data_IF_284463527873
#
_entry.id   IF_284463527873
#
_cell.length_a   1.000
_cell.length_b   1.000
_cell.length_c   1.000
_cell.angle_alpha   90.00
_cell.angle_beta   90.00
_cell.angle_gamma   90.00
#
_symmetry.space_group_name_H-M   'P 1'
#
loop_
_entity.id
_entity.type
_entity.pdbx_description
1 polymer ?
#
# COMPACT_ATOMS: atom_id res chain seq x y z
N UNK A 1 -33.54 17.04 -65.27
CA UNK A 1 -33.19 18.09 -64.30
C UNK A 1 -33.39 17.26 -63.47
N UNK A 2 -34.75 16.61 -62.87
CA UNK A 2 -35.13 16.27 -61.54
C UNK A 2 -34.03 14.44 -61.12
N UNK A 3 -33.42 13.60 -62.34
CA UNK A 3 -33.05 12.59 -62.39
C UNK A 3 -31.65 13.00 -61.76
N UNK A 4 -31.04 13.85 -61.89
CA UNK A 4 -29.31 14.69 -61.88
C UNK A 4 -29.58 14.72 -60.26
N UNK A 5 -30.09 15.59 -60.02
CA UNK A 5 -30.79 15.91 -58.59
C UNK A 5 -30.91 14.79 -57.67
N UNK A 6 -31.52 13.83 -57.66
CA UNK A 6 -31.76 12.49 -57.52
C UNK A 6 -30.50 11.47 -57.23
N UNK A 7 -29.66 11.87 -58.21
CA UNK A 7 -28.60 10.95 -58.20
C UNK A 7 -27.40 11.51 -57.49
N UNK A 8 -27.46 12.89 -57.16
CA UNK A 8 -26.62 13.28 -56.34
C UNK A 8 -26.94 13.38 -54.72
N UNK A 9 -28.13 13.37 -54.74
CA UNK A 9 -28.60 12.92 -53.26
C UNK A 9 -28.05 11.71 -52.66
N UNK A 10 -28.47 10.51 -53.58
CA UNK A 10 -27.90 9.23 -53.24
C UNK A 10 -26.64 9.18 -52.91
N UNK A 11 -25.45 9.89 -54.11
CA UNK A 11 -23.88 9.64 -53.86
C UNK A 11 -23.65 10.26 -52.65
N UNK A 12 -24.57 11.38 -51.54
CA UNK A 12 -24.18 12.15 -50.57
C UNK A 12 -24.56 11.36 -49.30
N UNK A 13 -25.67 10.38 -49.79
CA UNK A 13 -25.83 9.54 -48.49
C UNK A 13 -24.87 8.03 -48.86
N UNK A 14 -24.63 7.44 -49.93
CA UNK A 14 -23.50 6.67 -50.02
C UNK A 14 -22.28 7.67 -49.48
N UNK A 15 -21.46 8.08 -49.53
CA UNK A 15 -20.44 8.73 -48.98
C UNK A 15 -20.90 9.50 -47.72
N UNK A 16 -21.93 10.09 -47.17
CA UNK A 16 -21.99 9.70 -45.59
C UNK A 16 -21.80 8.47 -45.11
N UNK A 17 -22.68 7.59 -45.53
CA UNK A 17 -22.65 5.91 -45.03
C UNK A 17 -21.06 5.52 -44.67
N UNK A 18 -20.52 5.41 -45.97
CA UNK A 18 -19.15 4.68 -45.65
C UNK A 18 -18.54 5.92 -44.49
N UNK A 19 -18.49 7.28 -44.95
CA UNK A 19 -17.80 8.48 -43.87
C UNK A 19 -18.33 7.59 -42.32
N UNK A 20 -19.50 6.77 -42.00
CA UNK A 20 -19.40 5.85 -40.63
C UNK A 20 -19.25 5.26 -40.54
N UNK A 21 -19.39 4.20 -41.67
CA UNK A 21 -18.56 2.40 -41.81
C UNK A 21 -16.74 2.55 -41.21
N UNK A 22 -16.55 4.01 -41.83
CA UNK A 22 -14.74 3.79 -41.43
C UNK A 22 -14.47 4.39 -39.99
N UNK A 23 -15.79 5.54 -39.52
CA UNK A 23 -15.01 5.87 -38.49
C UNK A 23 -16.11 4.44 -37.20
N UNK A 24 -16.89 3.50 -37.47
CA UNK A 24 -17.21 2.34 -36.98
C UNK A 24 -16.13 1.87 -37.10
N UNK A 25 -15.55 1.05 -37.92
CA UNK A 25 -14.41 0.67 -37.85
C UNK A 25 -13.15 0.91 -36.87
N UNK A 26 -12.73 1.94 -37.38
CA UNK A 26 -11.67 3.03 -36.71
C UNK A 26 -12.34 3.09 -35.27
N UNK A 27 -13.56 2.84 -34.73
CA UNK A 27 -13.87 3.05 -33.26
C UNK A 27 -13.37 1.55 -32.84
N UNK A 28 -13.89 0.26 -33.31
CA UNK A 28 -13.73 -0.71 -33.15
C UNK A 28 -12.35 -1.34 -32.95
N UNK A 29 -11.33 -0.75 -34.12
CA UNK A 29 -9.99 -1.05 -34.05
C UNK A 29 -8.98 -0.41 -32.42
N UNK A 30 -9.85 0.49 -32.25
CA UNK A 30 -9.14 1.32 -30.66
C UNK A 30 -9.55 0.46 -29.50
N UNK A 31 -10.81 0.27 -29.88
CA UNK A 31 -11.46 -0.36 -28.74
C UNK A 31 -10.40 -2.00 -28.50
N UNK A 32 -10.47 -2.68 -29.13
CA UNK A 32 -9.60 -4.11 -29.60
C UNK A 32 -7.69 -3.16 -28.93
N UNK A 33 -7.81 -2.44 -29.50
CA UNK A 33 -6.00 -2.28 -29.27
C UNK A 33 -6.21 -2.01 -27.18
N UNK A 34 -6.89 -1.26 -27.28
CA UNK A 34 -7.31 -0.47 -25.17
C UNK A 34 -7.18 -2.05 -24.66
N UNK A 35 -8.46 -2.96 -25.43
CA UNK A 35 -8.67 -4.14 -24.93
C UNK A 35 -7.64 -4.72 -24.70
N UNK A 36 -6.58 -5.05 -25.88
CA UNK A 36 -5.07 -5.55 -25.73
C UNK A 36 -3.90 -4.91 -24.57
N UNK A 37 -4.24 -3.72 -24.41
CA UNK A 37 -3.28 -2.66 -23.74
C UNK A 37 -4.38 -3.14 -21.86
N UNK A 38 -5.02 -3.12 -22.11
CA UNK A 38 -5.78 -3.53 -20.63
C UNK A 38 -5.08 -4.85 -19.85
N UNK A 39 -5.07 -5.63 -21.10
CA UNK A 39 -5.00 -7.18 -20.56
C UNK A 39 -3.40 -7.33 -20.33
N UNK A 40 -2.89 -6.65 -21.14
CA UNK A 40 -0.96 -6.58 -20.88
C UNK A 40 -0.35 -6.00 -19.89
N UNK A 41 -1.17 -4.71 -19.55
CA UNK A 41 -1.23 -3.86 -18.32
C UNK A 41 -1.59 -4.32 -17.05
N UNK A 42 -2.55 -5.20 -17.08
CA UNK A 42 -2.78 -6.22 -15.79
C UNK A 42 -1.62 -7.23 -15.26
N UNK A 43 -1.24 -8.00 -16.49
CA UNK A 43 -0.46 -8.90 -16.34
C UNK A 43 1.20 -8.20 -16.02
N UNK A 44 1.55 -6.91 -16.40
CA UNK A 44 2.52 -5.93 -15.86
C UNK A 44 2.34 -5.97 -14.58
N UNK A 45 1.11 -5.15 -13.82
CA UNK A 45 1.04 -4.78 -12.63
C UNK A 45 0.83 -6.25 -11.54
N UNK A 46 0.80 -7.76 -12.29
CA UNK A 46 0.36 -8.66 -11.20
C UNK A 46 1.76 -8.96 -11.20
N UNK A 47 2.97 -9.01 -12.36
CA UNK A 47 4.19 -9.40 -11.68
C UNK A 47 5.29 -8.02 -10.78
N UNK A 48 4.69 -7.12 -10.98
CA UNK A 48 5.58 -6.44 -10.42
C UNK A 48 4.99 -5.97 -9.06
N UNK A 49 3.86 -6.27 -8.89
CA UNK A 49 2.93 -6.47 -7.29
C UNK A 49 3.65 -8.25 -6.53
N UNK A 50 3.21 -8.91 -7.29
CA UNK A 50 4.73 -10.45 -6.80
C UNK A 50 5.48 -9.72 -6.26
N UNK A 51 6.99 -9.31 -7.06
CA UNK A 51 7.87 -8.73 -7.22
C UNK A 51 8.00 -7.99 -5.65
N UNK A 52 7.33 -7.01 -5.69
CA UNK A 52 7.25 -6.10 -4.36
C UNK A 52 6.84 -6.58 -3.17
N UNK A 53 6.14 -7.83 -3.35
CA UNK A 53 5.46 -8.19 -2.59
C UNK A 53 6.39 -9.00 -1.79
N UNK A 54 7.15 -9.99 -2.55
CA UNK A 54 8.16 -10.78 -1.93
C UNK A 54 9.46 -9.66 -1.21
N UNK A 55 9.70 -8.82 -2.26
CA UNK A 55 11.03 -8.32 -1.10
C UNK A 55 10.82 -7.28 -0.10
N UNK A 56 9.28 -7.02 -0.37
CA UNK A 56 8.72 -6.95 1.07
C UNK A 56 9.07 -7.74 2.80
N UNK A 57 8.13 -8.84 2.01
CA UNK A 57 8.22 -9.76 2.67
C UNK A 57 9.11 -10.12 3.65
N UNK A 58 10.23 -10.71 2.46
CA UNK A 58 11.66 -10.94 3.05
C UNK A 58 12.68 -10.16 3.95
N UNK A 59 12.49 -8.80 3.67
CA UNK A 59 12.88 -7.66 4.56
C UNK A 59 12.12 -7.28 5.66
N UNK A 60 10.79 -8.00 5.67
CA UNK A 60 10.12 -7.75 6.79
C UNK A 60 10.06 -8.97 7.94
N UNK A 61 9.95 -10.01 7.45
CA UNK A 61 9.99 -11.33 8.19
C UNK A 61 11.46 -11.74 8.80
N UNK A 62 11.81 -12.06 10.16
CA UNK A 62 13.01 -12.21 10.18
C UNK A 62 13.40 -13.83 9.87
N UNK A 63 12.40 -14.62 9.32
CA UNK A 63 12.80 -15.89 9.19
C UNK A 63 13.15 -15.72 7.63
N UNK A 64 14.69 -15.90 7.85
CA UNK A 64 15.30 -16.38 6.06
C UNK A 64 14.58 -17.30 5.58
N UNK A 65 14.26 -17.73 4.22
CA UNK A 65 13.77 -18.20 3.66
C UNK A 65 12.47 -18.85 3.79
N UNK A 66 11.90 -17.88 4.62
CA UNK A 66 10.26 -18.69 5.10
C UNK A 66 9.29 -18.60 3.45
N UNK A 67 9.73 -17.43 2.61
CA UNK A 67 9.01 -17.65 2.04
C UNK A 67 9.55 -17.09 0.37
N UNK A 68 9.58 -18.03 -0.66
CA UNK A 68 10.71 -17.94 -1.70
C UNK A 68 9.70 -17.67 -2.78
N UNK A 69 8.95 -17.72 -2.72
CA UNK A 69 7.31 -17.34 -3.96
C UNK A 69 6.27 -16.58 -3.64
N UNK A 70 5.64 -15.45 -4.42
CA UNK A 70 4.46 -15.03 -3.87
C UNK A 70 3.77 -15.43 -5.59
N UNK A 71 2.56 -15.74 -5.33
CA UNK A 71 1.71 -15.66 -6.53
C UNK A 71 1.00 -14.48 -6.63
N UNK A 72 0.36 -14.10 -7.26
CA UNK A 72 -0.69 -13.00 -7.58
C UNK A 72 -1.76 -13.54 -8.39
N UNK A 73 -3.07 -14.18 -8.40
CA UNK A 73 -4.41 -14.40 -9.04
C UNK A 73 -5.23 -13.05 -9.07
N UNK A 74 -5.40 -12.46 -10.37
CA UNK A 74 -6.52 -11.62 -10.18
C UNK A 74 -7.60 -12.35 -10.97
N UNK A 75 -8.84 -12.48 -10.25
CA UNK A 75 -10.12 -12.58 -10.50
C UNK A 75 -10.15 -12.49 -12.50
N UNK A 76 -10.98 -12.99 -13.51
CA UNK A 76 -11.58 -12.85 -14.13
C UNK A 76 -12.32 -11.05 -14.69
N UNK A 77 -12.84 -11.05 -13.53
CA UNK A 77 -13.76 -9.80 -13.72
C UNK A 77 -12.75 -8.92 -13.45
N UNK A 78 -11.67 -8.97 -12.58
CA UNK A 78 -10.80 -8.08 -11.58
C UNK A 78 -11.00 -7.44 -10.86
N UNK A 79 -12.10 -8.49 -10.13
CA UNK A 79 -12.94 -7.95 -8.76
C UNK A 79 -12.24 -8.42 -7.00
N UNK A 80 -11.46 -9.47 -7.54
CA UNK A 80 -10.68 -10.43 -6.78
C UNK A 80 -9.23 -10.50 -6.67
N UNK A 81 -8.52 -10.43 -5.48
CA UNK A 81 -7.40 -10.35 -6.27
C UNK A 81 -6.58 -11.55 -4.94
N UNK A 82 -6.34 -12.97 -5.35
CA UNK A 82 -5.79 -13.99 -4.70
C UNK A 82 -4.16 -14.06 -4.40
N UNK A 83 -3.85 -13.68 -3.19
CA UNK A 83 -2.36 -13.96 -3.27
C UNK A 83 -1.91 -15.32 -2.54
N UNK A 84 -0.92 -15.52 -2.94
CA UNK A 84 -0.74 -17.24 -2.53
C UNK A 84 0.92 -17.24 -2.49
N UNK A 85 1.39 -17.74 -1.05
CA UNK A 85 2.41 -17.85 -0.42
C UNK A 85 3.28 -19.07 -0.49
N UNK A 86 4.18 -19.42 -1.46
CA UNK A 86 5.47 -20.05 -1.35
C UNK A 86 6.41 -20.60 -0.55
N UNK A 87 6.43 -21.80 0.20
CA UNK A 87 7.72 -22.15 0.43
C UNK A 87 8.98 -22.54 -0.30
N UNK A 88 10.25 -23.02 0.33
CA UNK A 88 11.18 -23.45 -0.15
C UNK A 88 11.05 -24.73 -1.39
N UNK A 89 10.30 -25.71 -0.91
CA UNK A 89 9.83 -26.74 -1.74
C UNK A 89 8.78 -26.18 -2.46
N UNK A 90 8.79 -25.12 -2.43
CA UNK A 90 7.29 -24.78 -3.57
C UNK A 90 5.66 -25.40 -3.27
N UNK A 91 6.15 -25.61 -1.62
CA UNK A 91 5.00 -26.05 -1.39
C UNK A 91 3.85 -24.74 -0.93
N UNK A 92 2.24 -24.48 -0.83
CA UNK A 92 1.65 -23.57 -0.71
C UNK A 92 1.11 -23.48 0.95
N UNK A 93 1.97 -21.84 1.33
CA UNK A 93 1.99 -21.54 2.94
C UNK A 93 0.39 -21.59 3.03
N UNK A 94 -0.57 -21.82 4.15
CA UNK A 94 -1.04 -21.73 4.16
C UNK A 94 -1.55 -20.84 5.46
N UNK A 95 -2.01 -19.60 4.99
CA UNK A 95 -2.18 -18.28 5.37
C UNK A 95 -2.96 -18.67 7.11
N UNK A 96 -3.69 -19.22 7.32
CA UNK A 96 -4.00 -19.91 8.96
C UNK A 96 -3.23 -20.26 9.49
N UNK A 97 -2.21 -20.89 9.20
CA UNK A 97 -0.70 -21.43 9.57
C UNK A 97 -0.10 -19.95 10.34
N UNK A 98 -0.03 -18.84 9.59
CA UNK A 98 1.04 -17.87 10.16
C UNK A 98 0.53 -17.83 11.84
N UNK A 99 1.60 -17.10 12.95
CA UNK A 99 1.25 -16.44 13.86
C UNK A 99 0.90 -15.25 13.38
N UNK A 100 0.14 -14.43 14.89
CA UNK A 100 -0.23 -13.34 14.55
C UNK A 100 0.47 -12.24 14.03
N UNK A 101 2.06 -12.31 14.53
CA UNK A 101 2.35 -10.83 14.24
C UNK A 101 3.27 -11.47 12.60
N UNK A 102 3.30 -12.68 11.88
CA UNK A 102 3.55 -13.22 11.05
C UNK A 102 2.71 -12.41 9.91
N UNK A 103 0.95 -12.91 10.31
CA UNK A 103 0.08 -11.64 9.91
C UNK A 103 -0.37 -10.48 9.16
N UNK A 104 0.43 -9.85 10.81
CA UNK A 104 0.34 -8.05 10.53
C UNK A 104 1.47 -7.97 9.71
N UNK A 105 3.23 -8.47 9.65
CA UNK A 105 4.04 -8.69 8.68
C UNK A 105 3.39 -8.94 7.11
N UNK A 106 2.33 -9.50 6.79
CA UNK A 106 1.85 -9.93 5.63
C UNK A 106 1.17 -8.39 5.26
N UNK A 107 0.35 -8.57 5.92
CA UNK A 107 -0.75 -7.09 5.65
C UNK A 107 0.13 -6.17 5.56
N UNK A 108 1.62 -5.41 6.70
CA UNK A 108 2.21 -4.46 5.83
C UNK A 108 2.87 -4.40 4.65
N UNK A 109 3.46 -5.59 4.49
CA UNK A 109 4.21 -5.94 2.99
C UNK A 109 3.08 -5.86 2.07
N UNK A 110 1.84 -6.24 2.34
CA UNK A 110 0.74 -6.20 0.81
C UNK A 110 0.44 -4.52 0.99
N UNK A 111 0.24 -4.16 2.40
CA UNK A 111 -0.02 -2.13 2.28
C UNK A 111 1.26 -1.60 1.48
N UNK A 112 2.28 -1.84 2.02
CA UNK A 112 3.38 -1.38 1.26
C UNK A 112 3.80 -1.75 -0.57
N UNK A 113 3.31 -2.68 -0.77
CA UNK A 113 3.34 -3.37 -2.34
C UNK A 113 2.28 -2.58 -2.96
N UNK A 114 1.31 -2.18 -2.22
CA UNK A 114 0.35 -1.07 -3.14
C UNK A 114 0.58 -0.28 -3.00
N UNK A 115 0.90 0.48 -1.67
CA UNK A 115 1.50 1.90 -2.19
C UNK A 115 2.55 2.33 -3.01
N UNK A 116 3.55 1.51 -2.89
CA UNK A 116 4.74 1.20 -4.14
C UNK A 116 4.13 1.40 -5.40
N UNK A 117 2.66 0.27 -5.18
CA UNK A 117 2.52 0.42 -6.70
C UNK A 117 1.65 1.73 -7.50
N UNK A 118 1.08 1.87 -6.61
CA UNK A 118 0.27 3.17 -6.20
C UNK A 118 1.36 4.28 -6.76
N UNK A 119 1.11 4.88 -7.97
CA UNK A 119 1.44 6.20 -8.30
C UNK A 119 0.89 7.43 -7.39
N UNK A 120 0.38 7.03 -6.35
CA UNK A 120 -0.19 8.06 -5.55
C UNK A 120 -0.14 8.11 -4.08
N UNK A 121 0.37 9.18 -3.96
CA UNK A 121 1.24 10.01 -2.48
C UNK A 121 -0.11 10.19 -1.52
N UNK A 122 -0.26 9.44 -0.72
CA UNK A 122 -1.18 9.88 0.13
C UNK A 122 -0.78 9.60 2.08
N UNK A 123 -0.54 10.44 3.10
CA UNK A 123 -0.60 10.49 4.27
C UNK A 123 -1.50 8.84 4.94
N UNK A 124 -0.58 7.97 5.76
CA UNK A 124 -0.22 7.12 6.50
C UNK A 124 -0.44 7.41 7.88
N UNK A 125 -1.39 7.24 8.29
CA UNK A 125 -2.11 7.01 9.95
C UNK A 125 -1.58 5.49 10.36
N UNK A 126 -1.09 5.28 11.52
CA UNK A 126 -1.02 4.04 12.02
C UNK A 126 -1.10 4.11 13.60
N UNK A 127 -2.31 3.60 14.21
CA UNK A 127 -2.75 3.56 15.43
C UNK A 127 -2.11 2.23 16.45
N UNK A 128 -1.44 2.63 17.41
CA UNK A 128 -1.32 1.28 18.14
C UNK A 128 -0.16 0.39 16.95
N UNK A 129 0.21 0.80 16.81
CA UNK A 129 1.97 0.43 15.94
C UNK A 129 2.63 -0.70 16.05
N UNK A 130 2.98 -1.08 17.39
CA UNK A 130 3.38 -1.78 17.55
C UNK A 130 2.67 -3.17 18.36
N UNK A 131 1.59 -3.19 18.49
CA UNK A 131 0.51 -4.00 19.19
C UNK A 131 1.03 -5.84 18.29
N UNK A 132 0.82 -6.48 18.85
CA UNK A 132 1.03 -7.85 18.48
C UNK A 132 2.19 -8.50 17.37
N UNK A 133 3.62 -7.91 17.63
CA UNK A 133 4.94 -7.91 17.20
C UNK A 133 5.34 -7.69 18.38
N UNK A 134 6.47 -9.11 18.18
CA UNK A 134 7.70 -9.65 18.81
C UNK A 134 8.40 -8.53 18.98
N UNK A 135 9.20 -8.56 19.85
CA UNK A 135 10.87 -7.96 19.68
C UNK A 135 11.81 -7.73 18.57
N UNK A 136 11.25 -8.79 17.54
CA UNK A 136 12.75 -9.01 16.65
C UNK A 136 11.76 -8.42 15.39
N UNK A 137 10.31 -8.37 15.17
CA UNK A 137 9.30 -8.00 14.01
C UNK A 137 9.28 -6.74 14.68
N UNK A 138 9.60 -6.03 15.53
CA UNK A 138 9.00 -4.75 16.00
C UNK A 138 10.13 -3.93 15.51
N UNK A 139 11.27 -4.45 15.86
CA UNK A 139 12.85 -3.94 14.83
C UNK A 139 12.68 -3.84 13.29
N UNK A 140 12.31 -4.55 12.69
CA UNK A 140 11.97 -4.90 11.64
C UNK A 140 11.36 -3.83 11.20
N UNK A 141 9.93 -4.04 11.33
CA UNK A 141 8.49 -2.59 11.30
C UNK A 141 9.27 -1.39 11.16
N UNK A 142 9.81 -1.20 12.40
CA UNK A 142 10.52 0.56 13.02
C UNK A 142 11.30 0.86 11.71
N UNK A 143 12.77 -0.44 11.35
CA UNK A 143 13.60 0.22 10.42
C UNK A 143 13.12 0.33 8.94
N UNK A 144 12.15 -0.37 8.90
CA UNK A 144 12.18 -0.79 7.08
C UNK A 144 10.46 -0.28 6.74
N UNK A 145 9.50 -0.86 7.38
CA UNK A 145 8.46 -0.67 7.20
C UNK A 145 8.19 1.01 7.65
N UNK A 146 8.03 1.99 8.65
CA UNK A 146 7.89 2.77 8.86
C UNK A 146 8.12 4.22 8.15
N UNK A 147 9.56 3.76 8.19
CA UNK A 147 10.50 5.39 7.15
C UNK A 147 9.79 5.07 5.40
N UNK A 148 9.41 3.68 4.83
CA UNK A 148 9.43 3.71 3.67
C UNK A 148 7.95 3.29 2.84
N UNK A 149 7.40 2.93 4.26
CA UNK A 149 5.51 2.57 3.63
C UNK A 149 4.76 4.18 2.77
N UNK A 150 5.38 5.47 3.27
CA UNK A 150 4.82 6.72 2.53
C UNK A 150 5.54 7.90 2.84
N UNK A 151 5.67 8.76 1.91
CA UNK A 151 6.46 10.02 2.22
C UNK A 151 5.65 11.18 3.98
N UNK A 152 4.70 10.42 4.47
CA UNK A 152 4.21 11.19 5.23
C UNK A 152 3.80 10.14 6.14
N UNK A 153 4.01 9.20 7.23
CA UNK A 153 3.87 8.88 8.41
C UNK A 153 3.51 9.21 9.55
N UNK A 154 2.14 9.20 10.06
CA UNK A 154 1.75 9.81 11.73
C UNK A 154 1.57 8.20 12.56
N UNK A 155 2.17 8.22 13.17
CA UNK A 155 2.06 7.18 14.45
C UNK A 155 1.52 7.34 15.55
N UNK A 156 0.87 6.69 16.16
CA UNK A 156 0.25 6.81 17.10
C UNK A 156 0.65 5.92 18.24
N UNK A 157 1.53 5.82 19.07
CA UNK A 157 2.37 4.95 20.02
C UNK A 157 1.88 4.86 21.50
N UNK A 158 1.30 3.93 22.27
CA UNK A 158 1.13 3.48 23.53
C UNK A 158 2.94 3.89 23.98
N UNK A 159 2.99 4.78 24.80
CA UNK A 159 4.86 4.97 25.37
C UNK A 159 4.62 3.90 25.90
N UNK A 160 6.03 2.49 26.33
CA UNK A 160 5.93 1.64 27.54
C UNK A 160 5.42 0.83 27.27
N UNK A 161 3.83 0.77 26.49
CA UNK A 161 2.96 -0.77 26.33
C UNK A 161 3.73 -0.96 24.68
N UNK A 162 3.45 0.19 23.75
CA UNK A 162 3.71 -0.20 21.97
C UNK A 162 4.85 0.17 22.05
N UNK A 163 5.66 1.32 21.91
CA UNK A 163 6.95 2.12 21.79
C UNK A 163 7.41 2.22 23.22
N UNK A 164 8.89 1.43 23.23
CA UNK A 164 9.89 0.92 24.34
C UNK A 164 11.05 2.40 23.91
N UNK A 165 11.70 2.55 25.15
CA UNK A 165 12.87 3.75 24.48
C UNK A 165 14.25 2.94 23.64
N UNK A 166 14.16 2.01 23.31
CA UNK A 166 15.27 1.13 22.79
C UNK A 166 14.86 1.26 21.27
N UNK A 167 13.24 1.18 21.12
CA UNK A 167 12.48 0.85 19.53
C UNK A 167 12.52 2.71 19.36
N UNK A 168 12.18 3.59 20.10
CA UNK A 168 12.21 5.09 19.74
C UNK A 168 13.59 5.25 19.43
N UNK A 169 14.75 4.48 20.07
CA UNK A 169 15.59 5.57 19.62
C UNK A 169 16.23 4.56 17.83
N UNK A 170 15.65 4.04 17.76
CA UNK A 170 16.11 3.36 16.04
C UNK A 170 14.79 4.37 15.28
N UNK A 171 13.67 4.24 15.68
CA UNK A 171 12.96 5.43 14.73
C UNK A 171 13.20 6.70 14.59
N UNK A 172 14.21 7.20 15.64
CA UNK A 172 14.19 8.88 16.30
C UNK A 172 14.55 9.65 14.83
N UNK A 173 15.90 9.02 14.10
CA UNK A 173 16.86 9.37 13.72
C UNK A 173 15.50 10.04 11.79
N UNK A 174 14.56 9.13 12.11
CA UNK A 174 13.45 9.63 11.06
C UNK A 174 12.70 10.57 11.42
N UNK A 175 12.19 10.88 12.28
CA UNK A 175 10.87 11.42 12.83
C UNK A 175 11.49 13.12 12.61
N UNK A 176 10.37 13.38 11.96
CA UNK A 176 10.58 14.73 11.64
C UNK A 176 10.25 15.67 12.60
N UNK A 177 8.54 15.23 13.65
CA UNK A 177 8.00 15.99 14.31
C UNK A 177 7.62 15.12 15.30
N UNK A 178 7.28 15.79 16.28
CA UNK A 178 6.92 14.62 18.24
C UNK A 178 6.07 15.76 18.90
N UNK A 179 4.88 14.93 18.98
CA UNK A 179 3.81 15.53 19.97
C UNK A 179 3.39 14.52 21.03
N UNK A 180 3.04 14.97 22.36
CA UNK A 180 2.72 14.97 23.35
C UNK A 180 0.97 15.44 23.28
N UNK A 181 0.58 14.36 23.24
CA UNK A 181 -1.35 15.18 24.24
C UNK A 181 -0.61 14.90 25.36
N UNK A 182 -1.67 15.90 26.14
CA UNK A 182 -1.37 16.80 27.50
C UNK A 182 -2.97 16.96 27.77
N UNK A 183 -3.28 16.03 28.56
CA UNK A 183 -5.01 16.28 29.18
C UNK A 183 -4.80 17.27 30.14
N UNK A 184 -5.39 18.43 30.26
CA UNK A 184 -5.38 19.55 30.72
C UNK A 184 -6.40 19.67 31.85
N UNK A 185 -7.59 18.94 31.31
CA UNK A 185 -8.52 18.90 32.62
C UNK A 185 -9.88 17.44 32.09
N UNK A 186 -10.36 16.70 32.32
CA UNK A 186 -11.05 15.90 32.54
C UNK A 186 -11.77 15.77 30.53
N UNK A 187 -12.10 17.17 30.67
CA UNK A 187 -12.69 17.21 28.98
C UNK A 187 -12.01 17.91 28.19
N UNK A 188 -10.43 18.55 28.23
CA UNK A 188 -10.03 19.41 27.70
C UNK A 188 -8.55 18.50 27.19
N UNK A 189 -7.94 18.02 26.31
CA UNK A 189 -6.90 18.12 25.72
C UNK A 189 -5.64 19.06 24.63
N UNK A 190 -4.94 19.26 24.90
CA UNK A 190 -4.23 19.88 24.19
C UNK A 190 -2.71 19.19 23.39
N UNK A 191 -2.37 19.76 22.39
CA UNK A 191 -0.91 18.80 21.37
C UNK A 191 0.14 19.97 22.01
N UNK A 192 1.32 19.51 22.76
CA UNK A 192 2.33 20.02 23.05
C UNK A 192 3.69 19.17 21.83
N UNK A 193 3.74 20.19 21.16
CA UNK A 193 5.11 20.04 20.36
C UNK A 193 6.28 19.68 21.10
N UNK A 194 7.73 19.07 20.32
CA UNK A 194 8.55 18.51 21.34
C UNK A 194 9.67 18.44 20.52
N UNK A 195 11.04 18.33 20.41
CA UNK A 195 11.77 17.50 19.66
C UNK A 195 12.32 16.19 19.73
N UNK A 196 12.44 15.60 18.87
CA UNK A 196 12.47 14.14 18.47
C UNK A 196 13.22 13.60 19.68
N UNK A 197 14.48 14.34 19.95
CA UNK A 197 15.72 13.75 20.67
C UNK A 197 15.13 13.99 22.52
N UNK A 198 14.41 14.93 22.71
CA UNK A 198 13.66 15.37 23.87
C UNK A 198 11.81 14.79 24.17
N UNK A 199 11.44 13.98 23.32
CA UNK A 199 10.29 13.53 23.02
C UNK A 199 9.90 12.50 24.40
N UNK A 200 11.19 11.87 24.70
CA UNK A 200 11.02 10.58 25.75
C UNK A 200 11.22 10.98 27.11
N UNK A 201 11.74 12.28 26.93
CA UNK A 201 12.34 13.00 28.14
C UNK A 201 11.35 13.85 28.82
N UNK A 202 10.41 14.22 28.16
CA UNK A 202 9.26 15.16 28.31
C UNK A 202 8.31 14.46 28.69
N UNK A 203 8.24 13.34 28.22
CA UNK A 203 7.02 12.45 28.31
C UNK A 203 7.26 12.49 29.69
N UNK A 204 8.46 11.86 30.06
CA UNK A 204 8.33 10.93 31.36
C UNK A 204 8.40 12.28 32.61
N UNK A 205 9.06 13.71 32.14
CA UNK A 205 8.79 15.26 33.15
C UNK A 205 7.01 14.88 33.58
N UNK A 206 6.49 14.56 32.63
CA UNK A 206 4.72 14.72 32.37
C UNK A 206 4.24 14.16 32.94
N UNK A 207 4.24 12.50 32.45
CA UNK A 207 3.73 11.29 32.59
C UNK A 207 3.89 10.81 34.01
N UNK A 208 5.75 10.90 34.29
CA UNK A 208 6.13 9.75 35.31
C UNK A 208 6.85 10.61 36.40
N UNK A 209 6.71 11.85 36.78
CA UNK A 209 7.13 12.41 37.64
C UNK A 209 6.80 12.50 38.91
N UNK A 210 5.43 11.58 39.16
CA UNK A 210 5.06 11.35 40.56
C UNK A 210 5.88 9.86 41.19
N UNK A 211 6.46 9.42 40.47
CA UNK A 211 7.26 8.26 40.79
C UNK A 211 8.32 7.64 41.19
N UNK A 212 9.13 9.25 42.30
CA UNK A 212 9.83 8.64 42.75
C UNK A 212 9.63 9.97 43.95
#
# INVERSE_FOLDING_TARGET
KTFKQQQEILRKKIDASSEYSEKEQTTKRIITKLQEYIAQFKEQKKESLQEKMLNALTTLLHKKDFIKKVGVDISFTGDDIDIVLYNQSDQIIDKSSLSMGERQMYASALLNSLVDESEIEFPVFIDSPMQKFDEQHAVNIIKYFYPNVSKQVVIFPLINKELTAQEYSLLQSKVCKAYLINNTSTDSSEFLETTPEFFLSTYNKIYNADKY
#
